data_IF_060102255294
#
_entry.id   IF_060102255294
#
_cell.length_a   1.000
_cell.length_b   1.000
_cell.length_c   1.000
_cell.angle_alpha   90.00
_cell.angle_beta   90.00
_cell.angle_gamma   90.00
#
_symmetry.space_group_name_H-M   'P 1'
#
loop_
_entity.id
_entity.type
_entity.pdbx_description
1 polymer ?
#
# COMPACT_ATOMS: atom_id res chain seq x y z
N UNK A 1 -10.79 8.42 16.95
CA UNK A 1 -9.30 8.18 16.26
C UNK A 1 -10.10 7.58 14.67
N UNK A 2 -9.47 8.07 14.07
CA UNK A 2 -9.78 7.84 12.74
C UNK A 2 -8.97 6.56 12.28
N UNK A 3 -9.49 5.31 11.26
CA UNK A 3 -8.55 4.42 11.35
C UNK A 3 -8.20 4.24 9.71
N UNK A 4 -7.34 3.53 8.99
CA UNK A 4 -7.44 3.43 7.81
C UNK A 4 -6.45 2.05 7.30
N UNK A 5 -6.70 1.56 6.35
CA UNK A 5 -6.40 0.23 5.43
C UNK A 5 -5.14 0.99 4.36
N UNK A 6 -4.24 -0.03 4.23
CA UNK A 6 -3.10 0.30 3.64
C UNK A 6 -2.86 -0.52 2.59
N UNK A 7 -2.94 -0.83 1.02
CA UNK A 7 -2.77 -1.59 0.46
C UNK A 7 -1.08 -1.75 0.46
N UNK A 8 -0.16 -2.94 0.91
CA UNK A 8 1.11 -3.41 0.47
C UNK A 8 1.71 -4.13 -0.58
N UNK A 9 1.80 -3.74 -1.78
CA UNK A 9 2.63 -4.00 -2.73
C UNK A 9 4.16 -4.57 -2.54
N UNK A 10 4.89 -3.70 -1.67
CA UNK A 10 6.23 -3.95 -1.60
C UNK A 10 6.71 -3.74 -0.44
N UNK A 11 7.46 -3.15 0.33
CA UNK A 11 8.86 -3.06 1.96
C UNK A 11 7.45 -3.19 2.64
N UNK A 12 6.23 -2.15 2.53
CA UNK A 12 5.32 -2.40 3.56
C UNK A 12 4.85 -3.84 4.20
N UNK A 13 4.72 -5.04 3.07
CA UNK A 13 4.48 -5.84 2.84
C UNK A 13 5.49 -6.97 4.09
N UNK A 14 6.26 -6.97 4.56
CA UNK A 14 7.24 -6.97 5.51
C UNK A 14 6.84 -7.41 7.21
N UNK A 15 6.42 -7.98 7.80
CA UNK A 15 6.90 -7.67 9.33
C UNK A 15 7.88 -6.72 9.99
N UNK A 16 8.95 -6.96 9.84
CA UNK A 16 10.01 -6.38 10.04
C UNK A 16 10.13 -4.94 9.94
N UNK A 17 9.58 -4.84 8.75
CA UNK A 17 9.28 -3.13 8.20
C UNK A 17 8.32 -2.07 9.06
N UNK A 18 7.11 -2.75 8.94
CA UNK A 18 6.33 -2.44 9.94
C UNK A 18 6.68 -2.50 11.04
N UNK A 19 6.94 -3.32 11.75
CA UNK A 19 7.64 -3.60 13.19
C UNK A 19 8.19 -2.18 13.34
N UNK A 20 9.32 -1.86 12.43
CA UNK A 20 10.78 -0.95 12.49
C UNK A 20 9.95 0.54 12.63
N UNK A 21 9.28 0.53 11.92
CA UNK A 21 7.72 2.08 11.61
C UNK A 21 7.49 2.05 12.90
N UNK A 22 6.83 1.57 13.23
CA UNK A 22 5.44 1.84 13.88
C UNK A 22 5.48 1.09 15.26
N UNK A 23 6.09 0.23 15.40
CA UNK A 23 6.47 -0.79 16.67
C UNK A 23 5.42 -1.75 16.63
N UNK A 24 4.74 -2.03 15.64
CA UNK A 24 4.03 -3.55 15.84
C UNK A 24 3.70 -3.87 14.42
N UNK A 25 2.94 -5.23 14.38
CA UNK A 25 2.62 -6.14 13.18
C UNK A 25 0.90 -5.48 12.84
N UNK A 26 0.95 -4.94 11.79
CA UNK A 26 -0.78 -4.86 11.81
C UNK A 26 -1.44 -6.26 11.84
N UNK A 27 -2.73 -5.87 11.77
CA UNK A 27 -3.28 -7.15 11.31
C UNK A 27 -3.62 -6.63 9.94
N UNK A 28 -3.50 -7.76 9.06
CA UNK A 28 -3.69 -7.76 8.16
C UNK A 28 -3.95 -8.99 7.11
N UNK A 29 -4.47 -9.14 5.80
CA UNK A 29 -4.89 -10.34 4.98
C UNK A 29 -4.66 -10.47 3.36
N UNK A 30 -3.93 -10.69 2.88
CA UNK A 30 -4.04 -11.27 1.56
C UNK A 30 -4.85 -10.84 0.72
N UNK A 31 -4.58 -10.10 -0.25
CA UNK A 31 -5.84 -9.15 -1.48
C UNK A 31 -5.31 -9.05 -2.41
N UNK A 32 -6.14 -8.09 -3.30
CA UNK A 32 -5.68 -7.32 -4.69
C UNK A 32 -6.44 -5.89 -4.93
N UNK A 33 -6.09 -5.33 -5.65
CA UNK A 33 -6.14 -4.43 -6.27
C UNK A 33 -6.68 -4.32 -7.99
N UNK A 34 -7.72 -3.83 -8.05
CA UNK A 34 -7.82 -3.59 -10.02
C UNK A 34 -7.52 -2.42 -10.59
N UNK A 35 -7.45 -2.16 -11.79
CA UNK A 35 -7.30 -1.18 -12.06
C UNK A 35 -5.71 -0.67 -12.15
N UNK A 36 -4.62 -1.77 -11.57
CA UNK A 36 -3.73 -1.07 -11.36
C UNK A 36 -2.10 -2.25 -11.83
N UNK A 37 -1.32 -1.58 -12.44
CA UNK A 37 0.24 -2.37 -12.63
C UNK A 37 1.25 -2.16 -12.02
N UNK A 38 1.74 -3.35 -11.36
CA UNK A 38 2.92 -3.66 -10.69
C UNK A 38 3.74 -3.73 -11.54
N UNK A 39 5.02 -2.77 -11.56
CA UNK A 39 6.10 -2.73 -12.19
C UNK A 39 7.86 -2.03 -12.18
N UNK A 40 8.73 -2.84 -12.44
CA UNK A 40 9.88 -2.19 -12.23
C UNK A 40 10.90 -0.80 -12.35
N UNK A 41 10.42 0.24 -11.80
CA UNK A 41 11.37 1.85 -12.36
C UNK A 41 12.67 1.52 -11.51
N UNK A 42 13.29 1.13 -13.13
CA UNK A 42 14.71 1.27 -13.38
C UNK A 42 15.54 2.51 -13.15
N UNK A 43 14.69 3.72 -12.67
CA UNK A 43 15.36 5.07 -12.35
C UNK A 43 15.65 4.73 -11.26
N UNK A 44 14.95 4.85 -10.58
CA UNK A 44 14.91 4.10 -8.75
C UNK A 44 15.53 3.03 -8.32
N UNK A 45 15.64 1.87 -9.18
CA UNK A 45 15.82 0.21 -8.70
C UNK A 45 14.82 -0.37 -8.09
N UNK A 46 13.26 0.14 -7.82
CA UNK A 46 12.30 -0.33 -7.07
C UNK A 46 11.34 -0.35 -8.06
N UNK A 47 9.96 -1.18 -7.29
CA UNK A 47 8.84 -1.41 -7.62
C UNK A 47 8.19 -0.27 -7.29
N UNK A 48 7.04 0.27 -8.45
CA UNK A 48 6.35 1.18 -8.61
C UNK A 48 4.90 -0.12 -8.78
N UNK A 49 3.81 1.30 -8.52
CA UNK A 49 2.95 0.80 -9.05
C UNK A 49 2.42 2.10 -9.78
N UNK A 50 1.61 2.19 -10.96
CA UNK A 50 0.46 2.86 -11.86
C UNK A 50 -0.65 2.59 -11.99
N UNK A 51 -1.91 3.00 -12.47
CA UNK A 51 -2.99 3.02 -12.93
C UNK A 51 -2.94 2.44 -14.11
N UNK A 52 -3.61 1.34 -14.45
CA UNK A 52 -4.12 0.70 -16.05
C UNK A 52 -5.04 -0.52 -15.77
N UNK A 53 -5.79 -0.17 -16.51
CA UNK A 53 -7.20 -0.92 -16.72
C UNK A 53 -6.97 -2.31 -16.94
N UNK A 54 -7.80 -3.08 -16.85
CA UNK A 54 -8.29 -4.20 -16.89
C UNK A 54 -7.00 -5.29 -16.34
N UNK A 55 -6.29 -4.91 -15.63
CA UNK A 55 -5.06 -5.28 -14.81
C UNK A 55 -5.35 -5.58 -12.83
N UNK A 56 -4.43 -5.96 -12.13
CA UNK A 56 -4.78 -6.08 -10.87
C UNK A 56 -2.94 -6.30 -10.47
N UNK A 57 -2.73 -6.03 -9.04
CA UNK A 57 -1.93 -6.15 -8.54
C UNK A 57 -2.61 -7.23 -7.28
N UNK A 58 -1.64 -8.14 -7.03
CA UNK A 58 -1.47 -8.62 -5.53
C UNK A 58 -1.15 -7.65 -4.31
N UNK A 59 -0.87 -8.26 -3.27
CA UNK A 59 -0.67 -7.70 -2.17
C UNK A 59 -0.84 -7.70 -1.05
N UNK A 60 -0.96 -7.45 0.21
CA UNK A 60 -1.30 -7.41 1.50
C UNK A 60 -1.99 -5.90 1.76
N UNK A 61 -3.62 -6.29 2.82
CA UNK A 61 -4.34 -5.36 3.54
C UNK A 61 -3.75 -5.22 4.66
N UNK A 62 -3.45 -3.82 5.01
CA UNK A 62 -2.73 -3.80 6.81
C UNK A 62 -4.10 -2.88 6.95
N UNK A 63 -4.84 -3.56 8.00
CA UNK A 63 -5.98 -2.76 8.82
C UNK A 63 -5.52 -2.22 10.06
N UNK A 64 -6.25 -1.05 10.11
CA UNK A 64 -6.01 -0.12 11.93
C UNK A 64 -4.87 0.59 11.77
N UNK A 65 -4.55 1.00 10.43
CA UNK A 65 -3.56 1.84 10.84
C UNK A 65 -4.07 3.33 11.47
N UNK A 66 -3.66 3.77 12.46
CA UNK A 66 -4.07 5.54 13.21
C UNK A 66 -3.05 6.51 11.97
N UNK A 67 -4.10 7.68 12.32
CA UNK A 67 -3.64 8.37 11.46
C UNK A 67 -1.58 9.00 11.76
N UNK A 68 -1.00 8.84 12.69
CA UNK A 68 -0.06 8.91 13.30
C UNK A 68 1.10 8.17 12.50
N UNK A 69 0.18 6.93 12.33
CA UNK A 69 1.00 5.37 11.66
C UNK A 69 0.57 5.56 10.37
N UNK A 70 -0.22 6.50 10.10
CA UNK A 70 -0.34 6.81 8.54
C UNK A 70 0.85 7.56 8.24
N UNK A 71 1.32 8.66 8.49
CA UNK A 71 1.84 9.97 8.66
C UNK A 71 3.34 9.14 8.43
N UNK A 72 3.95 8.03 9.28
CA UNK A 72 5.37 7.36 9.40
C UNK A 72 5.32 6.78 8.20
N UNK A 73 4.08 5.99 7.40
CA UNK A 73 3.99 5.00 5.98
C UNK A 73 4.04 6.52 4.98
N UNK A 74 3.86 7.26 5.45
CA UNK A 74 3.59 8.57 3.85
C UNK A 74 5.34 9.25 3.51
N UNK A 75 5.84 9.57 5.09
CA UNK A 75 7.14 9.90 4.88
C UNK A 75 8.09 8.58 4.46
N UNK A 76 8.00 6.90 5.00
CA UNK A 76 8.77 6.43 4.63
C UNK A 76 8.34 5.57 2.85
N UNK A 77 7.34 6.23 2.62
CA UNK A 77 7.26 6.06 0.83
C UNK A 77 7.07 7.20 0.34
N UNK A 78 7.93 8.10 0.77
CA UNK A 78 8.62 9.63 -0.04
C UNK A 78 7.52 9.89 -0.53
N UNK A 79 5.99 10.75 -0.11
CA UNK A 79 4.74 10.85 0.11
C UNK A 79 5.06 12.10 -0.75
N UNK A 80 4.10 12.16 -1.93
CA UNK A 80 4.11 13.98 -2.87
C UNK A 80 6.03 14.13 -3.57
N UNK A 81 6.66 13.17 -3.62
CA UNK A 81 8.16 13.11 -3.88
C UNK A 81 8.08 11.81 -5.11
N UNK A 82 8.46 10.71 -5.09
CA UNK A 82 8.42 9.63 -5.63
C UNK A 82 7.32 9.14 -5.60
N UNK A 83 5.99 8.52 -4.45
CA UNK A 83 4.79 8.23 -4.81
C UNK A 83 3.60 9.02 -4.44
N UNK A 84 2.31 9.02 -4.89
CA UNK A 84 1.24 9.84 -4.46
C UNK A 84 0.39 8.49 -3.75
N UNK A 85 0.12 9.60 -2.56
CA UNK A 85 -0.93 8.58 -1.80
C UNK A 85 -2.38 8.23 -2.94
N UNK A 86 -2.83 7.10 -2.99
CA UNK A 86 -4.17 7.12 -3.44
C UNK A 86 -5.49 6.57 -3.17
N UNK A 87 -6.66 6.90 -2.84
CA UNK A 87 -7.76 5.81 -2.33
C UNK A 87 -8.02 4.62 -3.36
N UNK A 88 -8.41 3.75 -2.84
CA UNK A 88 -8.61 2.47 -3.72
C UNK A 88 -9.40 1.00 -2.84
N UNK A 89 -10.20 0.45 -3.89
CA UNK A 89 -11.28 -0.70 -3.07
C UNK A 89 -9.87 -1.90 -3.26
N UNK A 90 -9.64 -2.43 -2.31
CA UNK A 90 -9.26 -3.77 -2.30
C UNK A 90 -10.07 -4.91 -1.92
N UNK A 91 -9.30 -5.96 -2.26
CA UNK A 91 -10.65 -7.36 -2.94
C UNK A 91 -9.63 -8.61 -1.96
N UNK A 92 -10.13 -9.07 -0.47
CA UNK A 92 -9.53 -9.80 0.23
C UNK A 92 -9.79 -11.48 -0.69
N UNK A 93 -9.14 -12.68 -0.41
CA UNK A 93 -9.80 -13.60 -0.55
C UNK A 93 -10.68 -14.48 -0.94
N UNK A 94 -11.62 -13.83 0.47
CA UNK A 94 -13.26 -14.14 0.10
C UNK A 94 -13.91 -12.96 -0.48
N UNK A 95 -13.11 -11.93 -1.10
CA UNK A 95 -13.98 -10.95 -2.15
C UNK A 95 -14.59 -9.45 -1.26
N UNK A 96 -14.54 -9.87 0.09
CA UNK A 96 -14.75 -8.51 0.88
C UNK A 96 -14.10 -7.53 0.36
N UNK A 97 -14.64 -6.35 0.44
CA UNK A 97 -13.95 -4.80 0.12
C UNK A 97 -13.39 -4.22 0.97
N UNK A 98 -12.65 -3.14 0.67
CA UNK A 98 -11.91 -2.43 1.79
C UNK A 98 -11.67 -1.39 1.30
N UNK A 99 -12.35 -0.02 1.39
CA UNK A 99 -11.55 1.53 1.33
C UNK A 99 -10.34 1.24 1.81
N UNK A 100 -9.18 1.56 0.80
CA UNK A 100 -7.70 1.40 1.56
C UNK A 100 -6.70 2.96 0.47
N UNK A 101 -5.85 3.51 1.43
CA UNK A 101 -4.51 3.65 0.57
C UNK A 101 -3.67 2.75 -0.33
N UNK A 102 -2.63 3.49 -1.36
CA UNK A 102 -1.93 2.70 -1.77
C UNK A 102 -0.69 3.70 -2.76
N UNK A 103 0.52 3.91 -2.19
CA UNK A 103 1.47 4.25 -2.79
C UNK A 103 1.59 4.23 -4.31
N UNK A 104 1.25 4.99 -5.20
CA UNK A 104 0.95 5.46 -6.51
C UNK A 104 2.81 6.04 -7.29
N UNK A 105 3.22 5.18 -7.88
CA UNK A 105 4.56 5.82 -8.59
C UNK A 105 4.76 7.30 -9.34
N UNK A 106 5.19 8.46 -9.03
CA UNK A 106 4.87 9.04 -9.70
C UNK A 106 6.08 9.14 -10.73
N UNK A 107 5.14 9.22 -11.94
CA UNK A 107 6.13 9.12 -13.33
C UNK A 107 6.47 10.35 -14.04
#
# INVERSE_FOLDING_TARGET
>A
MEYFNIFAYGELMKENVTLELIGRIPEKNSGKIIDFEKFFDKKIGYYGVRIKENSYVNGIILFNITSDELEIFDNYEDEGTYYSKNKTICYDLNGNTYESYVYVRLE
#
